data_IF_658050192463
#
_entry.id   IF_658050192463
#
_cell.length_a   1.000
_cell.length_b   1.000
_cell.length_c   1.000
_cell.angle_alpha   90.00
_cell.angle_beta   90.00
_cell.angle_gamma   90.00
#
_symmetry.space_group_name_H-M   'P 1'
#
loop_
_entity.id
_entity.type
_entity.pdbx_description
1 polymer ?
#
# COMPACT_ATOMS: atom_id res chain seq x y z
N UNK A 1 -9.42 -3.72 -24.68
CA UNK A 1 -11.10 -3.73 -24.23
C UNK A 1 -11.88 -5.36 -24.47
N UNK A 2 -12.65 -5.60 -24.28
CA UNK A 2 -13.64 -6.78 -23.81
C UNK A 2 -12.39 -7.69 -22.93
N UNK A 3 -13.21 -8.26 -21.54
CA UNK A 3 -14.72 -8.17 -20.78
C UNK A 3 -15.09 -9.76 -21.59
N UNK A 4 -15.11 -10.36 -20.57
CA UNK A 4 -15.61 -11.88 -20.63
C UNK A 4 -16.65 -12.29 -20.46
N UNK A 5 -17.92 -11.97 -21.26
CA UNK A 5 -19.42 -12.43 -20.68
C UNK A 5 -19.88 -13.70 -20.91
N UNK A 6 -20.08 -13.92 -19.67
CA UNK A 6 -20.49 -15.32 -19.21
C UNK A 6 -22.24 -15.52 -19.22
N UNK A 7 -22.67 -15.97 -20.42
CA UNK A 7 -23.70 -16.45 -20.86
C UNK A 7 -24.56 -17.45 -19.99
N UNK A 8 -25.17 -17.10 -19.23
CA UNK A 8 -26.76 -17.98 -18.51
C UNK A 8 -27.87 -18.39 -19.55
N UNK A 9 -27.61 -19.63 -19.25
CA UNK A 9 -28.92 -20.30 -19.91
C UNK A 9 -29.87 -21.41 -18.48
N UNK A 10 -30.40 -20.91 -18.45
CA UNK A 10 -31.70 -21.38 -17.68
C UNK A 10 -32.03 -22.42 -18.46
N UNK A 11 -32.59 -24.11 -17.77
CA UNK A 11 -33.66 -24.69 -18.13
C UNK A 11 -33.79 -25.55 -16.35
N UNK A 12 -34.90 -25.77 -16.23
CA UNK A 12 -35.43 -26.63 -14.95
C UNK A 12 -36.97 -27.39 -15.57
N UNK A 13 -37.52 -27.88 -15.00
CA UNK A 13 -36.93 -29.39 -14.26
C UNK A 13 -37.65 -30.52 -14.46
N UNK A 14 -37.29 -31.85 -14.07
CA UNK A 14 -38.41 -32.97 -14.23
C UNK A 14 -38.03 -33.37 -12.94
N UNK A 15 -38.86 -34.52 -12.45
CA UNK A 15 -38.75 -34.81 -11.12
C UNK A 15 -38.65 -36.89 -11.29
N UNK A 16 -38.66 -36.92 -10.01
CA UNK A 16 -38.95 -38.48 -9.49
C UNK A 16 -38.08 -39.47 -9.26
N UNK A 17 -37.50 -40.43 -8.45
CA UNK A 17 -37.71 -41.66 -7.40
C UNK A 17 -37.09 -43.09 -8.27
N UNK A 18 -36.87 -44.28 -7.54
CA UNK A 18 -36.98 -44.43 -6.14
C UNK A 18 -35.71 -45.81 -5.53
N UNK A 19 -35.63 -46.10 -4.76
CA UNK A 19 -35.31 -47.32 -3.54
C UNK A 19 -34.13 -48.26 -4.63
N UNK A 20 -33.57 -49.10 -3.93
CA UNK A 20 -33.83 -49.56 -3.00
C UNK A 20 -32.59 -50.68 -2.55
N UNK A 21 -32.01 -50.93 -1.21
CA UNK A 21 -31.14 -51.47 -0.31
C UNK A 21 -29.86 -52.97 -1.09
N UNK A 22 -28.73 -52.88 0.37
CA UNK A 22 -28.38 -54.19 1.35
C UNK A 22 -27.12 -53.86 1.25
N UNK A 23 -26.58 -53.64 2.36
CA UNK A 23 -26.38 -54.12 4.02
C UNK A 23 -26.03 -55.47 3.27
N UNK A 24 -25.04 -56.05 4.52
CA UNK A 24 -25.10 -56.76 5.18
C UNK A 24 -22.90 -57.56 5.36
N UNK A 25 -22.21 -56.94 6.77
CA UNK A 25 -21.67 -57.67 7.67
C UNK A 25 -20.31 -58.40 7.51
N UNK A 26 -19.81 -58.49 8.38
CA UNK A 26 -19.00 -57.96 10.08
C UNK A 26 -18.06 -58.85 10.35
N UNK A 27 -17.66 -58.88 10.93
CA UNK A 27 -16.75 -59.74 12.72
C UNK A 27 -15.43 -60.10 12.36
N UNK A 28 -14.68 -59.59 13.08
CA UNK A 28 -14.07 -59.50 14.71
C UNK A 28 -13.22 -61.22 14.73
N UNK A 29 -11.73 -60.68 15.32
CA UNK A 29 -11.92 -60.22 17.03
C UNK A 29 -10.06 -60.28 16.72
N UNK A 30 -9.03 -59.07 17.59
CA UNK A 30 -9.07 -59.28 19.26
C UNK A 30 -8.44 -60.88 19.58
N UNK A 31 -7.34 -61.11 20.05
CA UNK A 31 -6.35 -60.33 21.48
C UNK A 31 -5.56 -61.18 22.31
N UNK A 32 -4.26 -60.18 23.31
CA UNK A 32 -3.50 -60.75 23.98
C UNK A 32 -2.00 -60.20 23.32
N UNK A 33 -1.58 -59.66 24.65
CA UNK A 33 -1.56 -58.86 25.96
C UNK A 33 -0.09 -59.90 26.48
N UNK A 34 0.40 -59.38 27.09
CA UNK A 34 1.17 -59.03 28.45
C UNK A 34 2.51 -58.47 28.70
N UNK A 35 2.53 -57.42 29.57
CA UNK A 35 3.20 -56.86 30.44
C UNK A 35 5.12 -56.80 30.17
N UNK A 36 5.46 -55.46 30.62
CA UNK A 36 6.56 -55.13 31.89
C UNK A 36 6.92 -53.91 32.10
N UNK A 37 6.60 -53.22 32.64
CA UNK A 37 7.13 -52.02 33.89
C UNK A 37 8.51 -51.04 33.32
N UNK A 38 7.52 -49.61 33.01
CA UNK A 38 9.22 -48.78 33.47
C UNK A 38 10.42 -47.97 33.04
N UNK A 39 10.47 -46.73 33.54
CA UNK A 39 9.84 -45.56 33.35
C UNK A 39 9.53 -44.31 32.77
N UNK A 40 8.62 -43.27 33.54
CA UNK A 40 8.80 -41.87 32.72
C UNK A 40 9.53 -41.14 32.34
N UNK A 41 9.82 -41.17 30.85
CA UNK A 41 10.74 -39.21 30.81
C UNK A 41 9.31 -38.77 30.16
N UNK A 42 9.65 -37.39 30.24
CA UNK A 42 8.46 -36.63 29.57
C UNK A 42 9.84 -36.06 28.22
N UNK A 43 9.04 -36.22 27.22
CA UNK A 43 9.76 -35.16 26.18
C UNK A 43 9.63 -33.58 26.74
N UNK A 44 10.54 -33.37 26.66
CA UNK A 44 11.00 -31.77 26.82
C UNK A 44 10.14 -31.30 25.15
N UNK A 45 9.24 -30.08 26.00
CA UNK A 45 9.21 -29.31 25.39
C UNK A 45 10.57 -28.21 24.31
N UNK A 46 10.12 -28.70 23.10
CA UNK A 46 10.39 -28.03 22.13
C UNK A 46 9.91 -26.90 21.75
N UNK A 47 10.79 -25.53 22.76
CA UNK A 47 10.21 -24.02 23.11
C UNK A 47 10.17 -23.54 21.33
N UNK A 48 9.04 -23.32 20.94
CA UNK A 48 9.18 -22.56 19.64
C UNK A 48 9.74 -21.29 20.30
N UNK A 49 10.98 -21.01 20.05
CA UNK A 49 11.85 -19.93 20.30
C UNK A 49 11.25 -18.98 18.91
N UNK A 50 10.45 -18.38 19.19
CA UNK A 50 9.63 -16.81 18.72
C UNK A 50 11.32 -15.98 18.25
N UNK A 51 11.56 -16.01 16.85
CA UNK A 51 12.53 -15.06 16.57
C UNK A 51 12.27 -13.65 16.44
N UNK A 52 13.24 -13.52 17.00
CA UNK A 52 13.15 -11.80 17.06
C UNK A 52 12.30 -11.20 16.32
N UNK A 53 11.46 -10.01 16.14
CA UNK A 53 10.24 -9.96 15.10
C UNK A 53 11.51 -8.72 14.75
N UNK A 54 11.99 -8.62 13.54
CA UNK A 54 12.43 -7.48 12.51
C UNK A 54 11.40 -6.32 12.28
N UNK A 55 11.52 -5.36 12.69
CA UNK A 55 10.96 -4.49 12.52
C UNK A 55 10.71 -4.25 10.71
N UNK A 56 9.36 -3.97 10.37
CA UNK A 56 9.35 -4.38 9.25
C UNK A 56 9.82 -2.69 8.17
N UNK A 57 10.07 -1.51 9.27
CA UNK A 57 10.16 -0.21 8.79
C UNK A 57 12.01 -0.30 8.75
N UNK A 58 13.24 -1.36 8.66
CA UNK A 58 14.42 -0.87 8.31
C UNK A 58 14.72 -0.30 7.16
N UNK A 59 13.99 0.70 6.50
CA UNK A 59 15.08 1.25 5.48
C UNK A 59 16.33 1.19 4.79
N UNK A 60 16.82 0.81 5.96
CA UNK A 60 18.01 0.92 6.32
C UNK A 60 19.49 -0.82 5.86
N UNK A 61 18.36 -1.89 6.01
CA UNK A 61 18.52 -2.97 5.18
C UNK A 61 18.41 -3.50 3.68
N UNK A 62 17.42 -2.61 3.05
CA UNK A 62 17.33 -3.11 2.21
C UNK A 62 18.43 -2.53 1.10
N UNK A 63 19.35 -3.68 -0.19
CA UNK A 63 19.49 -3.35 -0.79
C UNK A 63 19.14 -2.17 -1.50
N UNK A 64 19.57 -0.88 -2.17
CA UNK A 64 19.62 -0.16 -3.58
C UNK A 64 19.30 -0.91 -4.69
N UNK A 65 17.70 -0.29 -5.16
CA UNK A 65 17.67 -0.75 -6.11
C UNK A 65 19.04 -0.30 -7.49
N UNK A 66 18.52 -1.59 -8.87
CA UNK A 66 19.84 -1.66 -10.10
C UNK A 66 20.52 0.03 -9.94
N UNK A 67 21.70 0.14 -9.76
CA UNK A 67 22.46 1.33 -10.22
C UNK A 67 22.57 2.03 -11.85
N UNK A 68 21.91 3.56 -11.75
CA UNK A 68 22.14 3.56 -12.74
C UNK A 68 22.97 5.32 -12.66
N UNK A 69 22.99 5.96 -13.80
CA UNK A 69 23.26 7.23 -14.24
C UNK A 69 22.32 8.83 -13.42
N UNK A 70 21.28 7.90 -13.09
CA UNK A 70 19.89 8.43 -12.64
C UNK A 70 19.82 9.18 -11.13
N UNK A 71 19.91 10.63 -11.24
CA UNK A 71 19.34 10.86 -9.23
C UNK A 71 17.88 10.37 -9.10
N UNK A 72 18.43 9.84 -7.87
CA UNK A 72 16.78 9.51 -7.14
C UNK A 72 16.33 10.32 -6.21
N UNK A 73 14.92 10.44 -6.25
CA UNK A 73 14.12 11.68 -5.45
C UNK A 73 14.69 11.61 -4.35
N UNK A 74 14.19 13.06 -3.65
CA UNK A 74 14.59 13.07 -1.82
C UNK A 74 13.33 12.49 -1.22
N UNK A 75 13.81 11.81 0.08
CA UNK A 75 12.37 11.76 0.33
C UNK A 75 11.59 12.71 1.11
N UNK A 76 10.00 12.32 1.02
CA UNK A 76 9.58 12.70 0.88
C UNK A 76 8.75 12.76 2.54
N UNK A 77 9.32 13.75 3.81
CA UNK A 77 8.52 13.31 4.71
C UNK A 77 7.20 13.47 5.06
N UNK A 78 6.81 12.55 5.96
CA UNK A 78 5.35 12.22 6.34
C UNK A 78 4.43 14.01 6.51
N UNK A 79 3.35 13.97 5.88
CA UNK A 79 2.39 15.24 5.73
C UNK A 79 1.40 15.15 6.38
N UNK A 80 0.91 13.59 6.64
CA UNK A 80 0.01 13.29 7.95
C UNK A 80 -0.53 14.57 9.04
N UNK A 81 0.58 14.71 9.64
CA UNK A 81 0.21 16.28 10.57
C UNK A 81 -0.42 17.42 9.76
N UNK A 82 -0.07 17.62 8.67
CA UNK A 82 -0.83 18.52 7.80
C UNK A 82 -2.62 17.73 7.37
N UNK A 83 -2.39 16.96 7.00
CA UNK A 83 -3.78 15.94 7.11
C UNK A 83 -4.89 16.47 8.25
N UNK A 84 -4.18 15.94 9.45
CA UNK A 84 -5.06 16.52 10.46
C UNK A 84 -5.02 17.63 10.89
N UNK A 85 -4.48 18.44 10.51
CA UNK A 85 -4.81 20.00 10.50
C UNK A 85 -5.78 20.24 9.78
N UNK A 86 -5.96 20.37 8.39
CA UNK A 86 -6.95 20.18 7.28
C UNK A 86 -8.24 19.97 8.10
N UNK A 87 -8.47 18.36 8.17
CA UNK A 87 -9.99 17.97 9.05
C UNK A 87 -10.69 18.87 9.94
N UNK A 88 -9.26 18.96 11.15
CA UNK A 88 -9.92 20.39 12.20
C UNK A 88 -10.36 21.61 11.58
N UNK A 89 -9.65 21.79 10.77
CA UNK A 89 -10.01 23.47 10.46
C UNK A 89 -11.34 23.00 9.28
N UNK A 90 -11.41 21.92 8.62
CA UNK A 90 -13.17 21.88 8.56
C UNK A 90 -14.07 21.25 9.52
N UNK A 91 -13.55 21.62 10.63
CA UNK A 91 -14.71 20.71 11.99
C UNK A 91 -14.60 19.21 11.61
N UNK A 92 -14.46 18.62 11.28
CA UNK A 92 -13.73 16.91 10.62
C UNK A 92 -12.63 16.72 11.88
N UNK A 93 -12.75 16.91 12.93
CA UNK A 93 -11.04 16.30 13.81
C UNK A 93 -11.70 14.82 13.64
N UNK A 94 -10.68 14.06 14.05
CA UNK A 94 -10.48 12.72 14.38
C UNK A 94 -10.11 12.69 15.86
N UNK A 95 -10.90 11.62 16.26
CA UNK A 95 -10.72 10.47 17.46
C UNK A 95 -9.13 10.11 17.21
N UNK A 96 -9.03 9.24 19.20
CA UNK A 96 -7.89 8.92 18.85
C UNK A 96 -7.70 7.88 18.03
N UNK A 97 -8.52 6.98 18.16
CA UNK A 97 -8.48 5.69 17.50
C UNK A 97 -8.43 5.61 16.24
N UNK A 98 -9.01 6.91 15.05
CA UNK A 98 -9.17 7.17 13.97
C UNK A 98 -7.64 7.67 13.79
N UNK A 99 -6.82 8.42 14.49
CA UNK A 99 -5.66 8.95 14.17
C UNK A 99 -4.41 7.67 14.20
N UNK A 100 -4.74 6.62 15.36
CA UNK A 100 -3.96 5.50 15.26
C UNK A 100 -3.83 4.58 14.00
N UNK A 101 -5.55 4.50 13.82
CA UNK A 101 -5.42 4.01 12.34
C UNK A 101 -4.50 4.58 11.29
N UNK A 102 -4.71 5.37 10.90
CA UNK A 102 -3.95 6.76 10.06
C UNK A 102 -2.27 6.71 10.27
N UNK A 103 -1.80 6.47 11.28
CA UNK A 103 -0.80 6.01 11.48
C UNK A 103 0.11 5.29 10.61
N UNK A 104 0.01 3.51 10.95
CA UNK A 104 0.88 2.78 10.14
C UNK A 104 -0.08 3.03 8.53
N UNK A 105 -0.69 3.44 8.16
CA UNK A 105 -0.84 3.72 6.62
C UNK A 105 -0.51 4.92 5.96
N UNK A 106 -0.19 6.00 6.92
CA UNK A 106 0.83 6.78 6.04
C UNK A 106 1.98 6.35 6.22
N UNK A 107 2.84 6.23 7.44
CA UNK A 107 4.08 5.18 7.46
C UNK A 107 4.29 3.59 5.97
N UNK A 108 3.23 3.40 6.08
CA UNK A 108 3.10 2.58 4.67
C UNK A 108 3.24 3.46 3.32
N UNK A 109 2.65 4.39 2.94
CA UNK A 109 2.60 5.09 1.89
C UNK A 109 4.29 5.96 1.99
N UNK A 110 4.82 6.04 2.85
CA UNK A 110 6.22 6.54 3.20
C UNK A 110 6.97 5.39 2.71
N UNK A 111 6.92 4.26 3.17
CA UNK A 111 7.61 2.88 2.59
C UNK A 111 7.28 2.40 1.57
N UNK A 112 6.44 2.51 0.39
CA UNK A 112 6.42 2.58 -0.93
C UNK A 112 6.98 3.52 -1.64
N UNK A 113 7.47 4.77 -1.12
CA UNK A 113 7.73 5.91 -1.72
C UNK A 113 9.50 5.63 -1.52
N UNK A 114 9.59 4.89 -0.85
CA UNK A 114 11.14 4.75 -0.18
C UNK A 114 11.85 3.68 -0.86
N UNK A 115 10.70 2.76 -1.07
CA UNK A 115 11.24 1.23 -1.67
C UNK A 115 11.33 1.19 -3.65
N UNK A 116 10.68 3.04 -3.82
CA UNK A 116 10.38 3.07 -5.12
C UNK A 116 11.13 4.68 -5.27
N UNK A 117 12.23 5.07 -5.42
CA UNK A 117 13.28 6.21 -5.12
C UNK A 117 13.69 6.75 -6.60
N UNK A 118 13.08 6.55 -7.43
CA UNK A 118 13.13 6.75 -8.82
C UNK A 118 11.58 7.18 -9.12
N UNK A 119 10.41 7.07 -8.43
CA UNK A 119 9.07 7.59 -8.21
C UNK A 119 8.63 7.09 -9.19
N UNK A 120 7.26 7.65 -9.93
CA UNK A 120 6.45 7.23 -10.53
C UNK A 120 6.84 7.25 -11.74
N UNK A 121 6.85 6.32 -13.20
CA UNK A 121 7.31 5.92 -14.22
C UNK A 121 6.45 6.67 -15.13
N UNK A 122 5.21 7.11 -14.71
CA UNK A 122 4.16 7.57 -15.60
C UNK A 122 3.85 9.26 -15.35
N UNK A 123 4.40 9.61 -14.46
CA UNK A 123 4.48 11.06 -13.72
C UNK A 123 5.27 12.12 -14.52
N UNK A 124 4.81 12.98 -14.88
CA UNK A 124 5.72 14.22 -15.90
C UNK A 124 6.94 14.86 -14.52
N UNK A 125 6.90 15.29 -13.78
CA UNK A 125 7.48 15.81 -12.44
C UNK A 125 8.88 14.89 -12.48
N UNK A 126 8.18 13.47 -12.57
CA UNK A 126 9.38 12.32 -11.93
C UNK A 126 10.02 12.31 -12.86
N UNK A 127 9.85 12.13 -14.03
CA UNK A 127 10.57 11.88 -15.16
C UNK A 127 10.96 13.18 -15.56
N UNK A 128 11.08 14.32 -14.91
CA UNK A 128 11.78 15.48 -15.89
C UNK A 128 13.26 15.71 -14.24
N UNK A 129 12.47 15.22 -13.08
CA UNK A 129 13.78 15.08 -11.84
C UNK A 129 14.62 14.08 -11.86
N UNK A 130 14.60 13.09 -12.91
CA UNK A 130 15.09 11.93 -12.38
C UNK A 130 15.69 11.53 -13.96
N UNK A 131 15.69 12.20 -15.04
CA UNK A 131 16.01 12.38 -16.40
C UNK A 131 15.88 11.15 -17.36
N UNK A 132 14.47 11.44 -17.29
CA UNK A 132 13.39 10.02 -17.33
C UNK A 132 13.62 8.84 -17.00
N UNK A 133 14.40 8.37 -16.03
CA UNK A 133 14.84 7.50 -15.29
C UNK A 133 13.87 6.71 -14.27
N UNK A 134 12.96 7.19 -14.01
CA UNK A 134 11.26 6.72 -13.54
C UNK A 134 11.01 6.20 -14.55
N UNK A 135 10.62 6.33 -15.70
CA UNK A 135 10.18 6.06 -17.06
C UNK A 135 10.98 4.50 -17.53
N UNK A 136 12.17 4.49 -17.67
CA UNK A 136 12.88 3.49 -18.41
C UNK A 136 12.62 2.50 -17.22
N UNK A 137 13.04 2.72 -15.57
CA UNK A 137 13.03 1.77 -14.57
C UNK A 137 11.73 1.27 -14.37
N UNK A 138 10.58 1.88 -14.79
CA UNK A 138 9.32 0.99 -14.60
C UNK A 138 9.04 0.95 -15.81
N UNK A 139 9.71 0.45 -17.10
CA UNK A 139 9.80 -0.60 -18.41
C UNK A 139 10.68 -1.63 -17.57
N UNK A 140 11.69 -1.32 -17.20
CA UNK A 140 12.52 -2.75 -16.93
C UNK A 140 11.70 -3.42 -16.12
N UNK A 141 11.34 -3.20 -15.05
CA UNK A 141 10.59 -3.89 -14.22
C UNK A 141 8.93 -4.62 -14.32
N UNK A 142 8.33 -4.03 -15.36
CA UNK A 142 7.13 -4.69 -16.07
C UNK A 142 7.81 -5.46 -17.14
N UNK A 143 8.93 -5.48 -17.91
CA UNK A 143 9.51 -6.44 -18.63
C UNK A 143 10.38 -7.82 -17.95
N UNK A 144 11.02 -7.39 -16.86
CA UNK A 144 11.33 -8.78 -15.93
C UNK A 144 10.37 -8.96 -15.18
N UNK A 145 9.29 -8.45 -15.10
CA UNK A 145 7.59 -9.45 -14.39
C UNK A 145 7.57 -10.57 -15.38
N UNK A 146 6.68 -9.73 -16.88
CA UNK A 146 6.64 -10.71 -18.00
C UNK A 146 7.46 -12.11 -18.41
N UNK A 147 9.24 -11.52 -18.05
CA UNK A 147 9.88 -12.43 -18.25
C UNK A 147 10.03 -13.81 -16.92
N UNK A 148 9.51 -13.03 -15.89
CA UNK A 148 9.00 -14.09 -14.54
C UNK A 148 8.06 -14.75 -14.76
N UNK A 149 6.97 -14.20 -14.88
CA UNK A 149 5.60 -14.57 -15.44
C UNK A 149 5.92 -15.93 -16.49
N UNK A 150 6.20 -15.52 -17.42
CA UNK A 150 6.37 -16.67 -18.54
C UNK A 150 7.11 -18.18 -18.16
N UNK A 151 7.99 -17.31 -17.31
CA UNK A 151 9.21 -18.46 -16.67
C UNK A 151 8.59 -19.34 -15.41
N UNK A 152 7.53 -19.24 -15.28
CA UNK A 152 6.78 -19.84 -13.75
C UNK A 152 7.30 -19.35 -12.59
N UNK A 153 7.81 -18.29 -12.47
CA UNK A 153 7.93 -18.17 -10.99
C UNK A 153 7.02 -17.66 -10.19
N UNK A 154 6.74 -18.91 -8.98
CA UNK A 154 6.04 -19.18 -7.82
C UNK A 154 6.69 -18.42 -6.56
N UNK A 155 6.63 -16.81 -6.46
CA UNK A 155 7.45 -16.82 -5.05
C UNK A 155 6.78 -17.25 -3.76
N UNK A 156 5.06 -17.38 -3.48
CA UNK A 156 4.78 -18.14 -3.06
C UNK A 156 3.70 -19.01 -3.33
N UNK A 157 4.73 -20.34 -3.42
CA UNK A 157 3.52 -21.64 -4.18
C UNK A 157 2.58 -21.89 -3.03
N UNK A 158 2.49 -21.80 -1.98
CA UNK A 158 1.19 -21.74 -1.34
C UNK A 158 -0.11 -21.01 -1.07
N UNK A 159 0.38 -20.00 -2.28
CA UNK A 159 -0.84 -19.04 -2.38
C UNK A 159 -0.52 -18.07 -3.94
N UNK A 160 -1.25 -19.50 -4.55
CA UNK A 160 -0.83 -18.80 -6.08
C UNK A 160 -1.15 -17.53 -6.50
N UNK A 161 -2.53 -17.13 -5.93
CA UNK A 161 -3.01 -15.70 -6.28
C UNK A 161 -1.96 -14.82 -5.90
N UNK A 162 -1.06 -14.69 -4.74
CA UNK A 162 -0.53 -13.78 -4.74
C UNK A 162 0.92 -13.85 -5.38
N UNK A 163 1.19 -15.06 -5.78
CA UNK A 163 2.33 -14.92 -6.79
C UNK A 163 2.42 -13.53 -7.90
N UNK A 164 1.39 -13.15 -8.58
CA UNK A 164 1.59 -11.85 -9.32
C UNK A 164 1.79 -10.82 -8.19
N UNK A 165 0.81 -10.72 -7.34
CA UNK A 165 0.98 -9.01 -6.93
C UNK A 165 2.77 -9.42 -6.34
N UNK A 166 3.33 -10.42 -5.72
CA UNK A 166 4.65 -10.31 -5.18
C UNK A 166 5.66 -9.80 -6.30
N UNK A 167 5.10 -10.79 -7.58
CA UNK A 167 6.01 -10.47 -8.50
C UNK A 167 5.90 -8.77 -8.99
N UNK A 168 5.08 -7.67 -9.03
CA UNK A 168 4.71 -6.93 -9.80
C UNK A 168 5.51 -5.93 -8.37
N UNK A 169 5.39 -5.84 -7.27
CA UNK A 169 6.07 -5.31 -6.26
C UNK A 169 7.52 -5.23 -5.93
N UNK A 170 7.93 -7.19 -5.84
CA UNK A 170 9.47 -7.37 -6.24
C UNK A 170 10.29 -6.36 -7.92
N UNK A 171 9.59 -6.35 -8.79
CA UNK A 171 9.75 -6.14 -9.88
C UNK A 171 10.31 -4.02 -10.13
N UNK A 172 9.23 -3.75 -9.30
CA UNK A 172 9.43 -2.31 -8.97
C UNK A 172 10.63 -1.85 -7.73
N UNK A 173 10.49 -2.80 -6.63
CA UNK A 173 11.51 -2.51 -5.64
C UNK A 173 13.25 -2.60 -6.82
N UNK A 174 13.65 -4.08 -7.55
CA UNK A 174 14.64 -4.40 -7.83
C UNK A 174 15.17 -2.69 -8.95
N UNK A 175 13.87 -2.20 -10.01
CA UNK A 175 14.53 -0.76 -10.87
C UNK A 175 14.21 0.33 -9.74
N UNK A 176 13.64 0.43 -9.11
CA UNK A 176 12.92 1.40 -8.01
C UNK A 176 12.46 2.40 -8.36
N UNK A 177 11.77 2.09 -9.34
CA UNK A 177 10.30 2.68 -10.11
C UNK A 177 9.21 1.82 -10.17
N UNK A 178 8.25 2.41 -10.37
CA UNK A 178 6.31 1.83 -10.97
C UNK A 178 5.42 2.97 -11.06
N UNK A 179 4.68 2.49 -11.61
CA UNK A 179 3.23 3.05 -11.38
C UNK A 179 2.40 2.27 -10.32
N UNK A 180 1.00 3.03 -10.37
CA UNK A 180 -0.03 3.16 -9.66
C UNK A 180 -0.20 1.56 -8.81
N UNK A 181 0.00 0.52 -9.86
CA UNK A 181 -0.03 -0.88 -9.19
C UNK A 181 1.11 -1.53 -8.57
N UNK A 182 2.11 -1.07 -8.78
CA UNK A 182 3.70 -1.23 -8.02
C UNK A 182 3.34 -0.59 -6.63
N UNK A 183 3.06 0.67 -6.32
CA UNK A 183 3.04 1.49 -5.74
C UNK A 183 1.79 0.99 -4.66
N UNK A 184 0.74 1.17 -5.31
CA UNK A 184 0.01 0.25 -4.22
C UNK A 184 -0.11 -0.82 -3.62
N UNK A 185 0.70 -2.00 -4.11
CA UNK A 185 0.98 -3.35 -3.90
C UNK A 185 2.04 -3.39 -2.60
N UNK A 186 3.28 -2.13 -2.96
CA UNK A 186 4.24 -1.97 -1.49
C UNK A 186 3.41 -1.42 -0.74
N UNK A 187 2.52 -0.44 -0.61
CA UNK A 187 1.87 0.01 0.30
C UNK A 187 0.70 -1.20 1.27
N UNK A 188 0.25 -1.87 0.41
CA UNK A 188 -0.59 -2.92 1.13
C UNK A 188 0.51 -3.89 1.97
N UNK A 189 1.44 -4.06 1.38
CA UNK A 189 2.39 -4.90 1.68
C UNK A 189 2.79 -4.70 3.08
N UNK A 190 3.22 -3.51 3.08
CA UNK A 190 3.81 -2.44 4.06
C UNK A 190 3.01 -2.38 5.44
N UNK A 191 2.01 -2.13 4.67
CA UNK A 191 0.40 -1.90 5.83
C UNK A 191 0.41 -3.06 6.21
N UNK A 192 0.17 -4.34 5.87
CA UNK A 192 -0.01 -5.65 6.52
C UNK A 192 1.07 -5.82 7.68
N UNK A 193 1.80 -5.28 7.67
CA UNK A 193 3.06 -5.44 8.71
C UNK A 193 3.06 -4.43 9.99
N UNK A 194 3.03 -3.43 9.20
CA UNK A 194 3.02 -1.77 10.23
C UNK A 194 1.70 -1.94 11.17
N UNK A 195 0.72 -2.34 10.77
CA UNK A 195 -0.57 -2.32 11.17
C UNK A 195 -0.79 -3.23 12.13
N UNK A 196 0.21 -4.78 12.59
CA UNK A 196 -0.01 -5.91 13.19
C UNK A 196 1.32 -5.16 14.25
N UNK A 197 2.45 -4.65 13.84
CA UNK A 197 3.30 -4.17 14.83
C UNK A 197 2.60 -2.86 15.67
N UNK A 198 1.89 -2.39 15.43
CA UNK A 198 0.60 -1.45 16.21
C UNK A 198 -0.79 -2.59 16.99
N UNK A 199 -1.01 -3.19 16.27
CA UNK A 199 -1.70 -4.28 17.78
C UNK A 199 -3.11 -4.71 16.92
N UNK A 200 -3.15 -4.43 15.51
CA UNK A 200 -4.24 -4.82 14.76
C UNK A 200 -3.97 -6.16 14.17
N UNK A 201 -5.26 -6.92 14.34
CA UNK A 201 -5.20 -8.35 14.30
C UNK A 201 -4.65 -8.63 12.68
N UNK A 202 -3.61 -10.02 12.33
CA UNK A 202 -3.43 -10.40 11.44
C UNK A 202 -4.74 -10.77 10.30
N UNK A 203 -5.92 -11.41 11.17
CA UNK A 203 -7.44 -11.61 10.09
C UNK A 203 -8.34 -10.57 9.03
N UNK A 204 -7.65 -9.24 9.88
CA UNK A 204 -8.24 -7.81 8.96
C UNK A 204 -7.84 -7.78 7.90
N UNK A 205 -8.85 -7.31 6.89
CA UNK A 205 -8.16 -6.96 5.43
C UNK A 205 -7.64 -5.52 4.79
N UNK A 206 -7.00 -5.48 4.01
CA UNK A 206 -6.35 -4.79 2.83
C UNK A 206 -7.22 -5.34 1.82
N UNK A 207 -7.25 -3.49 1.14
CA UNK A 207 -7.94 -3.91 -0.43
C UNK A 207 -7.32 -3.44 -1.48
N UNK A 208 -6.96 -3.57 -2.55
CA UNK A 208 -6.70 -3.23 -3.87
C UNK A 208 -7.38 -2.55 -4.28
N UNK A 209 -7.98 -1.62 -4.48
CA UNK A 209 -8.94 -0.30 -5.07
C UNK A 209 -8.94 0.35 -6.33
N UNK A 210 -9.66 -0.02 -7.31
CA UNK A 210 -9.87 0.94 -8.43
C UNK A 210 -11.04 1.85 -8.85
N UNK A 211 -10.56 2.88 -9.18
CA UNK A 211 -12.02 3.79 -9.56
C UNK A 211 -12.19 2.80 -10.75
N UNK A 212 -14.02 3.03 -11.07
CA UNK A 212 -14.28 2.18 -12.25
C UNK A 212 -14.22 3.62 -13.51
N UNK A 213 -13.96 3.57 -14.32
CA UNK A 213 -13.18 4.04 -15.77
C UNK A 213 -11.88 5.08 -15.60
N UNK A 214 -11.51 4.38 -14.65
CA UNK A 214 -10.21 5.34 -14.29
C UNK A 214 -9.16 4.40 -14.39
N UNK A 215 -7.48 4.01 -15.27
CA UNK A 215 -6.79 3.29 -14.89
C UNK A 215 -6.13 3.95 -14.01
N UNK A 216 -6.16 3.37 -12.45
CA UNK A 216 -5.77 4.06 -11.30
C UNK A 216 -5.99 2.89 -10.17
N UNK A 217 -4.66 2.60 -9.22
CA UNK A 217 -4.90 1.95 -8.13
C UNK A 217 -4.53 1.95 -7.33
N UNK A 218 -5.00 1.61 -5.93
CA UNK A 218 -4.04 2.63 -4.61
C UNK A 218 -4.43 1.26 -3.71
N UNK A 219 -4.18 1.27 -2.29
CA UNK A 219 -4.47 0.11 -1.02
C UNK A 219 -5.47 0.85 -0.49
N UNK A 220 -6.37 0.26 -0.21
CA UNK A 220 -7.52 0.98 1.15
C UNK A 220 -7.72 -0.42 2.56
N UNK A 221 -8.12 0.08 3.53
CA UNK A 221 -8.25 -0.72 4.50
C UNK A 221 -10.11 -0.92 4.28
N UNK A 222 -10.40 -1.92 4.77
CA UNK A 222 -11.75 -2.11 5.73
C UNK A 222 -12.31 -0.59 6.04
N UNK A 223 -13.66 -0.81 5.79
CA UNK A 223 -14.32 0.38 6.83
C UNK A 223 -14.48 -0.35 8.82
N UNK A 224 -13.14 0.06 9.39
CA UNK A 224 -12.27 0.34 10.36
C UNK A 224 -13.67 0.21 12.12
N UNK A 225 -14.81 0.55 11.56
CA UNK A 225 -15.90 0.09 12.35
C UNK A 225 -17.16 0.85 11.71
N UNK A 226 -18.53 0.21 12.46
CA UNK A 226 -20.09 0.54 11.28
C UNK A 226 -19.93 2.35 11.99
N UNK A 227 -19.70 2.70 10.30
CA UNK A 227 -19.24 4.41 10.14
C UNK A 227 -18.70 5.06 10.03
N UNK A 228 -17.22 3.95 9.84
CA UNK A 228 -16.11 4.92 9.35
C UNK A 228 -16.05 4.73 8.35
N UNK A 229 -15.12 5.91 7.40
CA UNK A 229 -14.67 5.64 5.97
C UNK A 229 -13.31 4.66 6.04
N UNK A 230 -13.04 4.35 4.91
CA UNK A 230 -12.04 3.33 4.58
C UNK A 230 -10.31 4.29 4.39
N UNK A 231 -9.40 4.09 4.79
CA UNK A 231 -8.12 4.57 5.24
C UNK A 231 -7.59 4.26 3.51
N UNK A 232 -7.14 5.50 2.65
CA UNK A 232 -6.66 5.63 1.40
C UNK A 232 -5.18 5.27 1.61
N UNK A 233 -4.54 4.50 1.19
CA UNK A 233 -2.99 4.83 0.52
C UNK A 233 -2.62 4.65 -0.78
N UNK A 234 -2.51 6.02 -0.68
CA UNK A 234 -2.27 6.03 -2.19
C UNK A 234 -0.77 6.70 -2.77
N UNK A 235 0.37 6.11 -2.27
CA UNK A 235 1.46 6.46 -2.82
C UNK A 235 2.04 7.07 -4.46
N UNK A 236 0.84 6.72 -5.32
CA UNK A 236 1.15 7.45 -6.67
C UNK A 236 0.84 8.64 -6.70
N UNK A 237 -0.22 9.21 -5.84
CA UNK A 237 -0.88 10.91 -5.40
C UNK A 237 0.15 11.64 -4.54
N UNK A 238 -0.15 12.51 -4.66
CA UNK A 238 0.87 13.17 -3.60
C UNK A 238 0.12 13.57 -2.45
N UNK A 239 0.68 12.98 -1.29
CA UNK A 239 0.09 13.90 0.52
C UNK A 239 0.18 12.16 1.19
N UNK A 240 -0.47 12.23 2.13
CA UNK A 240 -0.39 11.70 3.02
C UNK A 240 -1.41 10.39 3.14
N UNK A 241 -1.81 9.55 3.60
CA UNK A 241 -2.49 8.78 3.62
C UNK A 241 -3.74 9.38 4.18
N UNK A 242 -4.94 9.24 3.70
CA UNK A 242 -6.39 10.21 4.29
C UNK A 242 -7.79 9.31 4.31
N UNK A 243 -8.61 9.87 4.41
CA UNK A 243 -10.00 9.04 4.68
C UNK A 243 -10.22 8.91 3.08
N UNK A 244 -11.42 7.62 2.63
CA UNK A 244 -11.73 7.74 1.66
C UNK A 244 -12.46 9.18 0.96
N UNK A 245 -13.57 9.40 2.13
CA UNK A 245 -14.35 10.90 1.82
C UNK A 245 -13.50 12.26 1.97
N UNK A 246 -12.33 12.05 2.00
CA UNK A 246 -11.53 13.24 1.54
C UNK A 246 -10.64 13.04 0.23
N UNK A 247 -10.69 11.11 0.00
CA UNK A 247 -9.49 11.42 -1.44
C UNK A 247 -10.17 11.78 -2.95
N UNK A 248 -9.45 12.11 -3.39
CA UNK A 248 -9.86 12.65 -5.13
C UNK A 248 -10.49 11.00 -5.63
N UNK A 249 -10.06 10.12 -5.98
CA UNK A 249 -10.31 8.96 -6.05
C UNK A 249 -10.94 7.82 -5.33
N UNK A 250 -10.79 8.15 -4.03
CA UNK A 250 -11.99 6.97 -2.98
C UNK A 250 -13.16 7.70 -3.20
N UNK A 251 -13.34 8.88 -2.84
CA UNK A 251 -14.28 9.57 -1.96
C UNK A 251 -15.98 9.02 -2.92
N UNK A 252 -16.32 8.96 -4.30
CA UNK A 252 -17.41 8.44 -4.64
C UNK A 252 -17.52 6.50 -4.10
N UNK A 253 -17.63 5.75 -3.78
CA UNK A 253 -17.21 5.00 -2.97
C UNK A 253 -18.54 3.99 -4.28
N UNK A 254 -19.48 4.55 -4.91
CA UNK A 254 -20.33 4.03 -5.64
C UNK A 254 -19.67 3.54 -7.31
N UNK A 255 -18.26 4.00 -7.15
CA UNK A 255 -17.59 4.17 -8.26
C UNK A 255 -16.08 3.49 -8.29
N UNK A 256 -16.01 2.58 -6.56
CA UNK A 256 -14.99 1.90 -6.56
C UNK A 256 -15.01 0.63 -6.22
N UNK A 257 -14.22 -0.19 -6.97
CA UNK A 257 -14.27 -1.59 -7.20
C UNK A 257 -12.80 -1.83 -6.20
N UNK A 258 -13.26 -2.77 -5.59
CA UNK A 258 -12.46 -3.41 -4.74
C UNK A 258 -11.99 -4.64 -5.41
N UNK A 259 -10.86 -4.67 -6.22
CA UNK A 259 -10.03 -5.51 -7.28
C UNK A 259 -9.53 -6.68 -6.84
N UNK A 260 -8.62 -6.75 -5.43
CA UNK A 260 -8.18 -7.63 -4.50
C UNK A 260 -8.22 -7.54 -3.29
N UNK A 261 -8.00 -8.56 -2.35
CA UNK A 261 -8.14 -8.17 -0.85
C UNK A 261 -7.41 -9.28 -0.15
N UNK A 262 -6.60 -8.84 0.69
CA UNK A 262 -5.75 -9.91 1.73
C UNK A 262 -5.78 -9.89 2.89
N UNK A 263 -5.58 -10.75 4.00
CA UNK A 263 -5.63 -10.63 5.21
C UNK A 263 -4.00 -9.85 5.29
N UNK A 264 -3.88 -9.18 6.75
CA UNK A 264 -2.94 -8.04 6.93
C UNK A 264 -1.88 -9.35 7.23
N UNK A 265 -1.76 -10.03 7.67
CA UNK A 265 -0.70 -11.35 7.99
C UNK A 265 -0.36 -11.57 6.02
N UNK A 266 -1.25 -12.36 5.06
CA UNK A 266 -0.48 -12.66 3.64
C UNK A 266 -0.25 -11.29 3.12
N UNK A 267 -0.19 -10.04 3.33
CA UNK A 267 0.19 -8.63 3.32
C UNK A 267 1.45 -8.71 3.74
N UNK A 268 1.53 -8.76 4.80
CA UNK A 268 3.07 -8.73 5.79
C UNK A 268 4.28 -9.83 4.72
N UNK A 269 3.95 -11.19 4.76
CA UNK A 269 4.15 -12.46 4.38
C UNK A 269 4.98 -12.05 3.47
N UNK A 270 3.83 -11.53 2.12
CA UNK A 270 3.99 -11.45 0.53
C UNK A 270 5.01 -9.94 0.80
N UNK A 271 5.23 -8.88 2.03
CA UNK A 271 6.12 -8.00 1.75
C UNK A 271 7.14 -8.37 2.45
N UNK A 272 7.87 -9.57 2.91
CA UNK A 272 9.08 -9.67 3.40
C UNK A 272 9.52 -10.79 1.97
N UNK A 273 8.59 -11.33 1.14
CA UNK A 273 9.24 -12.19 -0.25
C UNK A 273 9.63 -11.52 -0.65
N UNK A 274 8.70 -10.29 -1.29
CA UNK A 274 8.92 -9.77 -2.09
C UNK A 274 10.49 -8.81 -1.98
N UNK A 275 10.73 -8.67 -0.78
CA UNK A 275 11.79 -7.78 -0.68
C UNK A 275 12.94 -9.16 -0.97
N UNK A 276 13.29 -9.85 -0.18
CA UNK A 276 13.74 -11.33 -0.17
C UNK A 276 14.22 -11.57 -1.50
N UNK A 277 13.13 -12.17 -2.59
CA UNK A 277 13.27 -11.92 -3.86
C UNK A 277 13.99 -11.30 -4.71
N UNK A 278 13.62 -9.49 -4.36
CA UNK A 278 14.14 -8.04 -4.75
C UNK A 278 15.44 -8.71 -4.67
N UNK A 279 15.86 -8.50 -3.37
CA UNK A 279 17.82 -8.87 -2.95
C UNK A 279 18.26 -9.78 -3.78
N UNK A 280 17.73 -11.28 -3.62
CA UNK A 280 17.96 -12.05 -4.25
C UNK A 280 18.17 -11.80 -6.23
N UNK A 281 17.32 -11.09 -6.72
CA UNK A 281 17.67 -10.64 -8.18
C UNK A 281 18.82 -9.66 -8.23
N UNK A 282 18.97 -9.04 -6.99
CA UNK A 282 20.06 -7.55 -7.68
C UNK A 282 21.19 -8.17 -6.57
N UNK A 283 21.60 -9.56 -6.21
CA UNK A 283 22.73 -9.73 -6.05
C UNK A 283 23.12 -11.07 -7.36
N UNK A 284 22.29 -11.41 -7.47
CA UNK A 284 22.88 -12.65 -8.45
C UNK A 284 22.85 -12.58 -10.20
N UNK A 285 21.64 -11.23 -10.32
CA UNK A 285 21.75 -11.33 -11.51
C UNK A 285 21.83 -9.47 -12.21
N UNK A 286 22.52 -8.89 -11.23
CA UNK A 286 22.63 -7.64 -11.46
C UNK A 286 23.37 -7.08 -12.42
N UNK A 287 24.67 -7.52 -13.84
CA UNK A 287 24.88 -7.16 -14.60
C UNK A 287 23.19 -7.44 -15.65
N UNK A 288 22.74 -8.42 -15.67
CA UNK A 288 21.61 -8.68 -16.29
C UNK A 288 20.62 -7.61 -16.28
N UNK A 289 20.38 -7.30 -15.04
CA UNK A 289 19.37 -5.84 -14.41
C UNK A 289 19.29 -4.82 -14.98
N UNK A 290 21.20 -4.31 -14.97
CA UNK A 290 21.78 -3.18 -15.76
C UNK A 290 21.59 -3.11 -16.95
N UNK A 291 22.06 -4.30 -17.96
CA UNK A 291 21.81 -4.31 -19.21
C UNK A 291 20.55 -4.06 -19.69
N UNK A 292 19.12 -5.17 -18.36
CA UNK A 292 17.59 -4.67 -19.08
C UNK A 292 17.54 -3.23 -19.12
N UNK A 293 18.29 -2.49 -17.82
CA UNK A 293 17.70 -0.85 -17.79
C UNK A 293 18.73 -0.07 -19.07
N UNK A 294 19.44 -0.43 -19.08
CA UNK A 294 20.33 0.15 -20.69
C UNK A 294 19.28 -0.34 -21.76
N UNK A 295 19.15 -1.09 -21.92
CA UNK A 295 17.84 -1.57 -22.60
C UNK A 295 16.80 -0.95 -23.04
N UNK A 296 16.60 -0.46 -21.80
CA UNK A 296 14.90 0.38 -21.89
C UNK A 296 15.16 1.55 -22.15
N UNK A 297 16.39 2.39 -21.35
CA UNK A 297 16.52 3.99 -21.40
C UNK A 297 16.38 4.13 -22.54
N UNK A 298 16.62 3.42 -23.84
CA UNK A 298 16.48 3.92 -25.26
C UNK A 298 14.93 4.14 -25.50
N UNK A 299 14.10 3.41 -25.27
CA UNK A 299 12.93 3.62 -25.51
C UNK A 299 11.63 4.28 -24.73
N UNK A 300 12.77 4.86 -24.02
CA UNK A 300 11.35 5.98 -23.19
C UNK A 300 11.55 7.44 -24.20
N UNK A 301 9.95 7.83 -24.34
CA UNK A 301 9.88 8.87 -24.59
C UNK A 301 10.16 9.74 -24.13
N UNK A 302 10.26 11.27 -24.66
CA UNK A 302 10.34 12.35 -24.05
C UNK A 302 9.26 12.80 -23.44
N UNK A 303 9.57 14.14 -22.20
CA UNK A 303 8.19 14.57 -21.58
C UNK A 303 7.11 15.14 -22.50
N UNK A 304 7.58 16.33 -23.69
CA UNK A 304 6.82 16.66 -24.50
C UNK A 304 5.97 16.11 -25.29
N UNK A 305 6.34 14.46 -25.15
CA UNK A 305 5.36 13.68 -26.39
C UNK A 305 4.18 13.02 -26.04
N UNK A 306 3.66 13.35 -24.56
CA UNK A 306 2.36 13.84 -24.14
C UNK A 306 2.35 12.17 -23.30
N UNK A 307 2.72 11.40 -23.34
CA UNK A 307 2.69 10.10 -22.21
C UNK A 307 2.58 9.94 -20.68
N UNK A 308 3.10 11.31 -20.36
CA UNK A 308 3.22 11.62 -18.96
C UNK A 308 2.34 11.82 -18.96
N UNK A 309 1.14 11.40 -17.38
CA UNK A 309 0.28 12.33 -16.49
C UNK A 309 0.90 13.42 -15.73
N UNK A 310 -0.18 14.39 -15.65
CA UNK A 310 0.53 15.65 -14.34
C UNK A 310 0.34 14.95 -13.02
N UNK A 311 0.80 15.08 -11.94
CA UNK A 311 1.10 14.73 -10.90
C UNK A 311 -0.50 14.82 -9.99
N UNK A 312 -0.74 14.46 -9.38
CA UNK A 312 -1.89 14.36 -8.78
C UNK A 312 -2.00 14.69 -7.37
N UNK A 313 -2.68 15.64 -6.45
CA UNK A 313 -3.37 15.17 -5.02
C UNK A 313 -4.06 14.54 -4.72
N UNK A 314 -3.72 13.46 -3.51
CA UNK A 314 -4.77 12.38 -3.18
C UNK A 314 -6.30 12.80 -2.24
N UNK A 315 -5.99 14.51 -2.33
CA UNK A 315 -7.03 15.13 -1.64
C UNK A 315 -8.18 15.35 -2.99
N UNK A 316 -9.46 15.10 -2.37
CA UNK A 316 -10.30 15.79 -2.92
C UNK A 316 -10.60 17.18 -3.18
N UNK A 317 -10.70 18.09 -4.72
CA UNK A 317 -10.57 18.96 -5.22
C UNK A 317 -11.11 20.20 -3.96
N UNK A 318 -12.40 19.51 -4.06
CA UNK A 318 -13.12 20.69 -2.88
C UNK A 318 -12.92 20.85 -1.49
N UNK A 319 -12.83 19.36 -0.85
CA UNK A 319 -12.05 19.47 -0.22
C UNK A 319 -10.44 20.37 0.23
N UNK A 320 -9.60 20.25 0.17
CA UNK A 320 -8.51 21.00 -0.34
C UNK A 320 -8.77 22.90 -0.78
N UNK A 321 -9.41 23.00 -1.61
CA UNK A 321 -10.05 24.44 -1.91
C UNK A 321 -10.44 25.41 -1.02
N UNK A 322 -12.03 24.38 0.30
CA UNK A 322 -11.92 25.08 1.57
C UNK A 322 -11.39 25.18 2.22
N UNK A 323 -10.49 24.29 2.53
CA UNK A 323 -9.17 24.33 3.90
C UNK A 323 -8.34 25.53 3.02
N UNK A 324 -7.44 25.69 2.15
CA UNK A 324 -6.93 26.43 1.62
C UNK A 324 -6.99 27.81 1.57
N UNK A 325 -8.46 28.11 1.36
CA UNK A 325 -8.93 29.46 1.94
C UNK A 325 -8.91 29.85 3.49
N UNK A 326 -9.52 28.72 3.90
CA UNK A 326 -9.21 29.00 5.71
C UNK A 326 -7.53 29.10 5.88
N UNK A 327 -6.44 28.14 5.90
CA UNK A 327 -4.74 28.61 5.81
C UNK A 327 -4.76 29.92 5.50
N UNK A 328 -4.90 30.21 4.44
CA UNK A 328 -4.31 31.28 3.50
C UNK A 328 -4.80 32.80 3.86
N UNK A 329 -5.87 32.45 4.99
CA UNK A 329 -6.19 34.08 5.14
C UNK A 329 -5.42 34.86 5.61
N UNK A 330 -5.84 36.25 5.35
CA UNK A 330 -5.19 37.42 5.96
C UNK A 330 -5.45 37.63 7.38
N UNK A 331 -6.48 37.56 7.52
CA UNK A 331 -6.97 37.65 9.06
C UNK A 331 -6.16 37.79 10.39
N UNK A 332 -5.62 38.27 11.18
CA UNK A 332 -4.66 37.85 11.85
C UNK A 332 -5.27 36.67 13.53
N UNK A 333 -6.76 37.01 13.40
CA UNK A 333 -7.37 35.93 14.02
C UNK A 333 -7.74 34.36 13.75
N UNK A 334 -7.63 34.74 12.45
CA UNK A 334 -7.64 33.18 11.60
C UNK A 334 -6.56 32.62 11.74
N UNK A 335 -5.25 33.62 11.37
CA UNK A 335 -3.83 33.04 11.63
C UNK A 335 -3.70 32.18 12.69
N UNK A 336 -3.80 32.97 14.06
CA UNK A 336 -3.73 32.06 15.32
C UNK A 336 -4.85 31.24 15.52
N UNK A 337 -5.98 31.48 14.91
CA UNK A 337 -6.71 29.81 15.27
C UNK A 337 -5.83 28.49 14.61
N UNK A 338 -5.45 28.67 13.08
CA UNK A 338 -4.36 27.79 12.73
C UNK A 338 -3.69 27.25 13.67
N UNK A 339 -2.76 28.24 14.17
CA UNK A 339 -1.21 28.01 14.90
C UNK A 339 -2.12 27.14 16.55
N UNK A 340 -3.19 27.27 16.84
CA UNK A 340 -3.69 26.59 18.07
C UNK A 340 -4.52 25.66 17.46
N UNK A 341 -5.07 25.56 16.51
CA UNK A 341 -5.23 23.93 15.85
C UNK A 341 -4.12 22.83 15.71
N UNK A 342 -2.91 23.89 15.33
CA UNK A 342 -1.42 23.23 14.85
C UNK A 342 -0.99 22.19 16.25
N UNK A 343 -1.19 22.96 17.36
CA UNK A 343 -0.86 22.93 18.62
C UNK A 343 -1.65 21.47 19.13
N UNK A 344 -2.66 21.53 18.66
CA UNK A 344 -3.55 20.55 19.24
C UNK A 344 -3.23 19.27 18.43
N UNK A 345 -2.48 19.24 17.17
CA UNK A 345 -2.72 18.04 16.31
C UNK A 345 -1.11 17.73 16.83
N UNK A 346 0.08 18.34 17.23
CA UNK A 346 0.89 17.74 17.86
C UNK A 346 1.07 16.92 19.32
N UNK A 347 -0.12 17.87 19.98
CA UNK A 347 -0.32 17.01 21.03
C UNK A 347 -1.37 16.02 20.87
N UNK A 348 -2.16 15.75 19.56
CA UNK A 348 -3.14 14.34 19.51
C UNK A 348 -2.18 13.31 18.82
N UNK A 349 -0.79 13.31 18.55
CA UNK A 349 0.19 12.64 17.57
C UNK A 349 1.66 12.37 19.39
N UNK A 350 1.44 12.94 20.21
CA UNK A 350 1.59 12.42 21.42
C UNK A 350 2.99 13.40 22.30
N UNK A 351 2.65 14.59 21.69
CA UNK A 351 3.70 16.19 22.48
C UNK A 351 3.08 15.99 23.03
N UNK A 352 3.97 15.86 24.67
CA UNK A 352 3.63 16.28 26.21
C UNK A 352 3.61 17.23 26.33
N UNK A 353 4.86 18.32 26.13
CA UNK A 353 5.18 19.33 26.74
C UNK A 353 5.10 20.72 25.73
N UNK A 354 5.17 21.99 26.70
CA UNK A 354 4.31 23.45 26.10
C UNK A 354 5.86 23.66 24.81
N UNK A 355 7.05 23.13 25.21
CA UNK A 355 8.16 22.91 24.20
C UNK A 355 8.09 22.41 22.86
N UNK A 356 8.16 21.10 23.10
CA UNK A 356 7.74 20.33 21.63
C UNK A 356 6.81 20.81 21.08
N UNK A 357 5.48 21.10 21.92
CA UNK A 357 4.09 21.67 21.14
C UNK A 357 4.56 23.30 20.04
N UNK A 358 5.23 23.99 20.86
CA UNK A 358 5.32 25.18 19.95
C UNK A 358 6.40 25.00 18.83
N UNK A 359 7.16 23.97 19.20
CA UNK A 359 8.63 23.67 17.99
C UNK A 359 7.29 23.08 17.04
N UNK A 360 6.70 22.11 17.34
CA UNK A 360 5.68 21.44 16.07
C UNK A 360 4.81 22.10 15.20
N UNK A 361 4.29 22.86 16.15
CA UNK A 361 2.99 23.37 15.51
C UNK A 361 3.14 24.39 14.28
N UNK A 362 4.29 25.27 13.87
CA UNK A 362 4.51 25.34 12.73
C UNK A 362 5.12 24.85 11.75
N UNK A 363 5.49 23.60 12.37
CA UNK A 363 5.84 22.62 10.82
C UNK A 363 4.54 22.10 10.49
N UNK A 364 3.61 21.54 11.14
CA UNK A 364 2.37 20.96 10.68
C UNK A 364 1.29 22.03 10.04
N UNK A 365 1.81 23.44 10.23
CA UNK A 365 1.09 24.32 9.42
C UNK A 365 1.32 24.69 7.97
N UNK A 366 3.02 24.41 7.64
CA UNK A 366 3.28 24.45 6.98
C UNK A 366 3.65 22.98 5.96
N UNK A 367 3.41 21.99 6.72
CA UNK A 367 3.09 20.22 5.91
C UNK A 367 1.19 20.55 5.41
N UNK A 368 0.28 21.19 5.79
CA UNK A 368 -1.12 21.47 5.69
C UNK A 368 -0.81 22.49 4.23
N UNK A 369 -0.33 23.25 4.37
CA UNK A 369 -0.20 24.01 3.02
C UNK A 369 0.50 23.38 2.33
N UNK A 370 1.37 22.71 1.87
CA UNK A 370 1.50 21.51 1.24
C UNK A 370 0.69 20.85 0.43
N UNK A 371 0.15 19.88 1.78
CA UNK A 371 -1.02 18.73 1.13
C UNK A 371 -1.89 19.25 0.68
N UNK A 372 -2.76 20.85 1.06
CA UNK A 372 -3.48 21.90 0.19
C UNK A 372 -3.43 22.57 -0.47
N UNK A 373 -2.32 22.01 -1.21
CA UNK A 373 -1.83 23.56 -2.47
C UNK A 373 -2.06 22.93 -3.20
N UNK A 374 -2.76 23.78 -4.27
CA UNK A 374 -2.71 23.77 -5.55
C UNK A 374 -2.06 22.87 -6.87
N UNK A 375 -0.79 22.42 -6.02
CA UNK A 375 0.00 21.70 -7.01
C UNK A 375 -0.53 20.38 -7.33
N UNK A 376 -1.22 19.65 -8.47
CA UNK A 376 -1.80 18.34 -8.85
C UNK A 376 -3.34 18.43 -8.42
N UNK A 377 -3.62 19.96 -8.53
CA UNK A 377 -5.40 19.84 -8.46
C UNK A 377 -5.50 20.56 -9.72
N UNK A 378 -6.85 19.92 -10.22
CA UNK A 378 -7.97 20.06 -11.31
C UNK A 378 -8.04 21.77 -11.61
N UNK A 379 -7.73 22.24 -12.77
CA UNK A 379 -7.95 23.47 -13.18
C UNK A 379 -9.65 23.88 -12.63
N UNK A 380 -10.14 24.92 -12.02
CA UNK A 380 -11.22 25.53 -12.08
C UNK A 380 -12.17 25.56 -13.60
N UNK A 381 -12.96 24.91 -13.46
CA UNK A 381 -14.07 24.53 -14.87
C UNK A 381 -14.38 26.13 -14.69
N UNK A 382 -13.93 27.41 -15.53
CA UNK A 382 -14.21 28.63 -15.83
C UNK A 382 -16.60 28.42 -15.91
#
# INVERSE_FOLDING_TARGET
MRIHSSGHGICAPVSSAETVEKAVQSSAQAQNEASHSGPSEHPESRSCEARPNYPYSSVKTRLPPVASAGQSLSETPSSLPGYLLLRRLDRRQLDQDAIKGLIPADEAVGEARRALPFGRGNIDVDAQRTHLQSGARTLAARRLRKDAEAAGHEPMPENEDMNWHVLVAMSGQVFGAGNCGEHARIASFAYGALAQEKGRTGDENIHLAAQSGEDHVWAETDDSSAGSSPIVMDPWSNGPAVFAEDSRFAKHRSAVERTDSFTLSTAAEAGKITRETAEKALTQATSRLQKRLADQQAQVSPVEGGRYRQENSVLDDAFARRVSDTLNNADPRRALQVEIEASGVAMSLGAQDIKTVVQQAPKVVRQARGVASAKGMSPRAT
#
